data_IF_770717862779
#
_entry.id   IF_770717862779
#
_cell.length_a   1.000
_cell.length_b   1.000
_cell.length_c   1.000
_cell.angle_alpha   90.00
_cell.angle_beta   90.00
_cell.angle_gamma   90.00
#
_symmetry.space_group_name_H-M   'P 1'
#
loop_
_entity.id
_entity.type
_entity.pdbx_description
1 polymer ?
#
# COMPACT_ATOMS: atom_id res chain seq x y z
N UNK A 1 23.27 -26.42 -8.85
CA UNK A 1 22.09 -25.59 -9.61
C UNK A 1 21.16 -25.41 -8.03
N UNK A 2 21.42 -24.12 -7.44
CA UNK A 2 20.68 -23.58 -6.56
C UNK A 2 19.52 -22.98 -7.36
N UNK A 3 18.67 -23.18 -7.59
CA UNK A 3 17.25 -22.23 -8.07
C UNK A 3 17.18 -21.22 -6.45
N UNK A 4 17.62 -19.92 -6.78
CA UNK A 4 17.60 -18.87 -6.05
C UNK A 4 16.05 -18.67 -6.06
N UNK A 5 15.01 -19.75 -4.77
CA UNK A 5 13.63 -18.95 -4.97
C UNK A 5 13.37 -17.60 -4.47
N UNK A 6 13.36 -16.80 -5.27
CA UNK A 6 12.76 -15.06 -4.45
C UNK A 6 11.82 -15.41 -3.51
N UNK A 7 12.23 -15.44 -2.45
CA UNK A 7 10.87 -15.27 -1.32
C UNK A 7 10.83 -13.93 -0.89
N UNK A 8 9.30 -13.56 -2.02
CA UNK A 8 9.06 -12.38 -1.92
C UNK A 8 7.85 -12.72 -0.61
N UNK A 9 8.26 -11.93 0.51
CA UNK A 9 6.48 -12.10 1.33
C UNK A 9 5.52 -11.01 1.46
N UNK A 10 5.92 -9.89 0.46
CA UNK A 10 5.10 -8.51 0.14
C UNK A 10 5.33 -8.10 -1.17
N UNK A 11 4.10 -7.32 -1.91
CA UNK A 11 4.39 -6.81 -2.84
C UNK A 11 3.62 -5.34 -2.78
N UNK A 12 3.82 -4.37 -3.20
CA UNK A 12 3.24 -3.12 -3.22
C UNK A 12 3.03 -2.75 -4.70
N UNK A 13 1.38 -2.65 -5.21
CA UNK A 13 0.93 -1.68 -6.12
C UNK A 13 0.52 -0.58 -6.57
N UNK A 14 0.92 0.13 -7.18
CA UNK A 14 0.92 1.78 -7.27
C UNK A 14 0.25 1.95 -9.04
N UNK A 15 -1.07 2.70 -8.48
CA UNK A 15 -1.63 2.82 -10.06
C UNK A 15 -1.88 4.28 -10.06
N UNK A 16 -2.48 4.76 -11.57
CA UNK A 16 -2.37 6.19 -11.76
C UNK A 16 -3.24 7.36 -10.71
N UNK A 17 -2.58 8.16 -10.43
CA UNK A 17 -3.14 8.84 -9.92
C UNK A 17 -4.00 10.06 -10.39
N UNK A 18 -5.28 10.52 -9.20
CA UNK A 18 -6.24 10.88 -9.46
C UNK A 18 -6.63 11.89 -8.61
N UNK A 19 -7.00 12.84 -9.11
CA UNK A 19 -7.36 14.32 -8.23
C UNK A 19 -8.63 13.91 -7.22
N UNK A 20 -8.36 14.05 -5.91
CA UNK A 20 -9.63 13.50 -4.73
C UNK A 20 -9.81 14.43 -4.18
N UNK A 21 -11.13 15.40 -3.83
CA UNK A 21 -12.14 16.12 -3.00
C UNK A 21 -11.22 15.52 -1.59
N UNK A 22 -10.35 15.81 -0.60
CA UNK A 22 -9.71 15.52 0.99
C UNK A 22 -10.94 16.11 2.15
N UNK A 23 -11.24 15.35 2.55
CA UNK A 23 -11.85 16.04 3.62
C UNK A 23 -10.93 16.82 5.28
N UNK A 24 -10.52 17.87 4.94
CA UNK A 24 -10.00 18.67 5.47
C UNK A 24 -10.06 19.17 7.42
N UNK A 25 -11.56 18.72 7.57
CA UNK A 25 -11.96 19.24 9.00
C UNK A 25 -12.94 20.78 8.83
N UNK A 26 -12.62 21.65 7.37
CA UNK A 26 -13.27 22.63 7.41
C UNK A 26 -14.23 22.92 5.95
N UNK A 27 -13.30 21.95 4.92
CA UNK A 27 -13.45 22.40 3.61
C UNK A 27 -12.80 20.93 2.86
N UNK A 28 -13.62 20.72 1.92
CA UNK A 28 -12.84 20.26 0.68
C UNK A 28 -11.88 20.66 -0.28
N UNK A 29 -10.90 19.94 -0.15
CA UNK A 29 -9.37 20.59 -0.87
C UNK A 29 -8.86 19.76 -1.48
N UNK A 30 -9.24 20.10 -3.05
CA UNK A 30 -8.63 19.02 -3.95
C UNK A 30 -7.11 18.51 -3.87
N UNK A 31 -6.70 17.40 -3.62
CA UNK A 31 -5.78 17.06 -4.11
C UNK A 31 -5.45 16.03 -5.25
N UNK A 32 -4.29 16.34 -5.67
CA UNK A 32 -3.67 14.40 -6.43
C UNK A 32 -2.80 13.41 -5.60
N UNK A 33 -3.75 12.52 -5.42
CA UNK A 33 -3.85 10.92 -4.49
C UNK A 33 -3.07 10.01 -5.07
N UNK A 34 -2.31 8.72 -4.70
CA UNK A 34 -2.02 7.98 -5.58
C UNK A 34 -2.48 6.49 -4.77
N UNK A 35 -3.39 5.93 -5.62
CA UNK A 35 -4.22 4.59 -5.07
C UNK A 35 -2.68 3.63 -4.66
N UNK A 36 -2.56 3.62 -3.47
CA UNK A 36 -1.28 1.98 -2.81
C UNK A 36 -2.51 0.83 -2.52
N UNK A 37 -2.10 -0.52 -2.96
CA UNK A 37 -2.61 -1.22 -2.43
C UNK A 37 -1.01 -2.52 -2.03
N UNK A 38 -1.48 -3.09 -0.97
CA UNK A 38 -0.07 -3.86 -0.56
C UNK A 38 -1.12 -5.49 -0.29
N UNK A 39 -0.20 -6.28 -1.43
CA UNK A 39 -0.40 -7.28 -1.33
C UNK A 39 0.28 -8.57 -0.70
N UNK A 40 0.22 -9.31 0.56
CA UNK A 40 1.18 -9.97 1.01
C UNK A 40 1.04 -11.50 1.58
N UNK A 41 1.65 -12.31 1.96
CA UNK A 41 1.42 -13.72 2.02
C UNK A 41 0.97 -13.77 3.99
N UNK A 42 -0.53 -13.94 4.28
CA UNK A 42 -0.90 -14.03 5.75
C UNK A 42 0.20 -15.05 6.55
N UNK A 43 1.12 -16.01 6.24
CA UNK A 43 1.65 -16.74 6.77
C UNK A 43 2.77 -16.64 7.59
N UNK A 44 3.25 -15.23 6.74
CA UNK A 44 4.58 -14.86 7.04
C UNK A 44 4.18 -13.40 7.45
N UNK A 45 3.23 -13.11 7.66
CA UNK A 45 2.70 -11.30 8.24
C UNK A 45 1.33 -10.81 8.44
N UNK A 46 0.98 -10.59 9.85
CA UNK A 46 -0.54 -10.40 10.05
C UNK A 46 -0.94 -8.87 9.56
N UNK A 47 -2.17 -8.63 9.57
CA UNK A 47 -2.82 -7.56 9.34
C UNK A 47 -2.24 -5.87 9.61
N UNK A 48 -1.92 -6.44 11.08
CA UNK A 48 -1.68 -5.07 11.66
C UNK A 48 0.01 -5.00 11.46
N UNK A 49 1.01 -5.99 11.11
CA UNK A 49 2.24 -5.65 10.86
C UNK A 49 2.33 -4.84 8.72
N UNK A 50 1.20 -5.03 8.34
CA UNK A 50 0.86 -5.41 6.84
C UNK A 50 0.31 -3.26 7.06
N UNK A 51 -0.64 -2.81 8.04
CA UNK A 51 -1.33 -1.83 8.27
C UNK A 51 -0.06 -0.88 8.28
N UNK A 52 0.67 -1.45 9.09
CA UNK A 52 2.08 -0.40 9.90
C UNK A 52 2.99 -0.40 8.51
N UNK A 53 3.70 -1.16 7.69
CA UNK A 53 4.02 -1.43 6.63
C UNK A 53 3.38 -0.09 5.59
N UNK A 54 2.51 -0.22 5.77
CA UNK A 54 1.35 0.24 4.47
C UNK A 54 1.08 2.13 4.94
N UNK A 55 1.60 2.36 6.63
CA UNK A 55 1.73 3.95 7.02
C UNK A 55 2.73 4.09 7.64
N UNK A 56 3.88 3.47 7.39
CA UNK A 56 5.08 4.53 7.63
C UNK A 56 5.64 4.75 6.68
#
# INVERSE_FOLDING_TARGET
>A
MQTLVMNVVAIMGLTRTEMQPIWTGAEFDPRLMVPVDLSYDHRAMNGAGAARVMFH
#
